data_IF_216575055655
#
_entry.id   IF_216575055655
#
_cell.length_a   1.000
_cell.length_b   1.000
_cell.length_c   1.000
_cell.angle_alpha   90.00
_cell.angle_beta   90.00
_cell.angle_gamma   90.00
#
_symmetry.space_group_name_H-M   'P 1'
#
loop_
_entity.id
_entity.type
_entity.pdbx_description
1 polymer ?
#
# COMPACT_ATOMS: atom_id res chain seq x y z
N UNK A 1 -30.12 11.18 45.73
CA UNK A 1 -29.33 10.91 44.48
C UNK A 1 -30.11 10.12 44.07
N UNK A 2 -30.14 10.29 43.03
CA UNK A 2 -30.82 8.82 41.77
C UNK A 2 -29.95 8.13 41.47
N UNK A 3 -30.55 6.95 41.95
CA UNK A 3 -29.14 5.92 41.30
C UNK A 3 -29.16 5.11 39.84
N UNK A 4 -28.53 5.36 39.11
CA UNK A 4 -28.65 5.31 37.45
C UNK A 4 -28.58 3.46 37.86
N UNK A 5 -29.73 3.35 36.84
CA UNK A 5 -29.81 1.94 36.36
C UNK A 5 -28.72 1.16 36.18
N UNK A 6 -28.84 -0.41 36.80
CA UNK A 6 -27.38 -1.10 36.98
C UNK A 6 -26.87 -1.23 35.38
N UNK A 7 -28.22 -1.73 34.02
CA UNK A 7 -27.54 -1.60 32.23
C UNK A 7 -27.08 -0.38 32.08
N UNK A 8 -27.18 0.89 32.79
CA UNK A 8 -25.79 2.00 32.04
C UNK A 8 -24.70 1.99 32.86
N UNK A 9 -24.53 1.18 33.68
CA UNK A 9 -23.42 1.48 34.45
C UNK A 9 -22.61 0.53 34.32
N UNK A 10 -23.29 -0.80 33.18
CA UNK A 10 -22.20 -1.60 32.42
C UNK A 10 -22.19 -1.68 31.35
N UNK A 11 -22.71 -0.34 30.49
CA UNK A 11 -22.74 -0.17 28.89
C UNK A 11 -21.22 0.18 28.73
N UNK A 12 -20.51 -0.26 27.87
CA UNK A 12 -19.41 0.04 27.68
C UNK A 12 -19.33 1.20 27.05
N UNK A 13 -18.28 2.16 27.53
CA UNK A 13 -18.27 3.86 26.84
C UNK A 13 -17.56 3.63 25.22
N UNK A 14 -18.07 4.54 24.73
CA UNK A 14 -17.33 4.68 23.26
C UNK A 14 -15.66 4.41 23.18
N UNK A 15 -14.98 3.69 22.96
CA UNK A 15 -13.91 3.38 22.66
C UNK A 15 -13.25 4.34 21.50
N UNK A 16 -12.76 5.57 21.61
CA UNK A 16 -11.81 6.45 20.58
C UNK A 16 -10.83 5.39 19.82
N UNK A 17 -11.01 4.47 19.25
CA UNK A 17 -9.47 3.64 19.00
C UNK A 17 -8.63 4.76 18.39
N UNK A 18 -7.38 4.04 17.89
CA UNK A 18 -6.20 5.04 17.35
C UNK A 18 -6.19 5.41 16.21
N UNK A 19 -6.03 6.97 16.00
CA UNK A 19 -6.30 7.25 14.57
C UNK A 19 -5.52 6.41 13.46
N UNK A 20 -5.77 6.15 12.14
CA UNK A 20 -4.74 5.46 11.15
C UNK A 20 -3.52 6.57 11.15
N UNK A 21 -2.23 6.39 11.02
CA UNK A 21 -1.20 6.90 10.69
C UNK A 21 -1.07 7.67 9.52
N UNK A 22 -1.51 6.58 8.49
CA UNK A 22 -1.78 6.60 7.17
C UNK A 22 -2.79 6.85 6.56
N UNK A 23 -2.78 8.48 6.17
CA UNK A 23 -4.17 8.82 4.84
C UNK A 23 -4.36 7.81 3.81
N UNK A 24 -5.62 7.29 3.42
CA UNK A 24 -6.02 6.38 2.53
C UNK A 24 -5.65 6.85 0.67
N UNK A 25 -5.29 8.24 0.57
CA UNK A 25 -4.63 8.37 -0.60
C UNK A 25 -3.12 8.41 -0.58
N UNK A 26 -2.40 8.09 0.58
CA UNK A 26 -0.83 7.50 0.49
C UNK A 26 -1.25 6.05 0.48
N UNK A 27 -1.92 5.41 0.82
CA UNK A 27 -1.47 3.84 1.05
C UNK A 27 -2.15 3.50 -0.45
N UNK A 28 -3.20 4.17 -1.25
CA UNK A 28 -3.39 3.98 -2.80
C UNK A 28 -1.79 4.51 -3.81
N UNK A 29 -1.44 5.93 -3.43
CA UNK A 29 -0.25 5.94 -4.01
C UNK A 29 0.53 5.16 -3.91
N UNK A 30 1.04 4.20 -2.84
CA UNK A 30 2.01 3.35 -2.52
C UNK A 30 1.28 1.90 -3.33
N UNK A 31 0.30 1.58 -3.51
CA UNK A 31 -0.72 0.79 -4.24
C UNK A 31 0.01 0.38 -5.95
N UNK A 32 -0.62 2.43 -6.35
CA UNK A 32 -0.40 2.83 -7.56
C UNK A 32 1.36 2.29 -7.49
N UNK A 33 2.64 3.13 -7.01
CA UNK A 33 3.39 2.72 -7.63
C UNK A 33 4.40 1.22 -7.66
N UNK A 34 3.59 0.32 -6.34
CA UNK A 34 4.11 -1.17 -6.48
C UNK A 34 3.11 -1.82 -7.11
N UNK A 35 2.75 -1.41 -8.60
CA UNK A 35 1.82 -2.37 -9.59
C UNK A 35 2.76 -1.46 -10.61
N UNK A 36 3.39 -0.22 -10.84
CA UNK A 36 4.28 0.38 -11.75
C UNK A 36 5.72 -0.46 -12.30
N UNK A 37 5.95 -0.58 -13.17
CA UNK A 37 7.54 -0.71 -13.41
C UNK A 37 8.42 -0.01 -12.54
N UNK A 38 9.00 -0.50 -12.13
CA UNK A 38 10.55 0.25 -11.74
C UNK A 38 11.35 1.10 -12.43
N UNK A 39 11.53 0.37 -13.80
CA UNK A 39 11.98 1.27 -14.95
C UNK A 39 11.35 2.39 -15.01
N UNK A 40 10.46 2.82 -14.67
CA UNK A 40 9.74 4.02 -14.82
C UNK A 40 10.07 4.89 -13.74
N UNK A 41 10.85 4.64 -12.92
CA UNK A 41 11.46 5.25 -11.94
C UNK A 41 13.05 5.72 -11.78
N UNK A 42 13.50 5.13 -13.03
CA UNK A 42 15.03 5.77 -13.15
C UNK A 42 15.77 4.40 -12.26
N UNK A 43 15.22 3.25 -11.85
CA UNK A 43 16.06 2.70 -10.95
C UNK A 43 16.36 1.15 -11.37
N UNK A 44 18.03 0.29 -11.38
CA UNK A 44 18.33 -0.23 -12.26
C UNK A 44 17.72 -1.51 -10.90
N UNK A 45 16.28 -1.85 -10.96
CA UNK A 45 15.52 -3.53 -10.30
C UNK A 45 14.86 -3.82 -11.09
N UNK A 46 14.53 -5.38 -10.85
CA UNK A 46 14.03 -5.73 -11.64
C UNK A 46 12.60 -5.66 -10.58
N UNK A 47 12.53 -5.83 -10.05
CA UNK A 47 11.61 -5.89 -8.75
C UNK A 47 11.01 -5.31 -8.20
N UNK A 48 9.97 -4.54 -7.56
CA UNK A 48 9.77 -3.81 -6.19
C UNK A 48 10.18 -4.65 -4.96
N UNK A 49 11.00 -3.45 -4.17
CA UNK A 49 11.81 -4.06 -2.54
C UNK A 49 10.83 -3.09 -1.79
N UNK A 50 10.35 -3.61 -0.15
CA UNK A 50 9.41 -2.87 0.53
C UNK A 50 10.45 -1.54 1.07
N UNK A 51 11.51 -1.86 0.74
CA UNK A 51 13.06 -0.77 1.08
C UNK A 51 12.95 0.63 0.10
N UNK A 52 13.21 0.06 -1.34
CA UNK A 52 12.93 0.26 -2.92
C UNK A 52 11.68 1.64 -2.78
N UNK A 53 10.23 1.42 -2.44
CA UNK A 53 9.53 1.83 -2.58
C UNK A 53 9.30 3.02 -1.26
N UNK A 54 9.71 2.29 -0.44
CA UNK A 54 9.60 3.35 1.16
C UNK A 54 10.59 4.26 0.47
N UNK A 55 11.51 4.26 -0.01
CA UNK A 55 12.54 5.44 -0.40
C UNK A 55 11.79 6.17 -1.44
N UNK A 56 10.96 5.55 -2.32
CA UNK A 56 10.38 5.84 -3.30
C UNK A 56 9.17 7.40 -3.30
N UNK A 57 8.40 6.71 -2.54
CA UNK A 57 7.56 7.45 -1.27
C UNK A 57 7.81 8.81 -0.59
N UNK A 58 8.64 8.62 -0.29
CA UNK A 58 9.37 9.95 0.55
C UNK A 58 10.13 10.81 -0.97
N UNK A 59 10.69 10.13 -1.52
CA UNK A 59 11.28 11.28 -2.76
C UNK A 59 9.95 11.65 -3.45
N UNK A 60 9.00 11.00 -3.65
CA UNK A 60 7.72 11.77 -4.44
C UNK A 60 7.09 12.85 -3.35
N UNK A 61 7.45 12.55 -1.89
CA UNK A 61 6.52 13.77 -0.89
C UNK A 61 5.34 13.31 -0.70
N UNK A 62 5.03 11.90 -0.67
CA UNK A 62 3.71 11.54 -0.60
C UNK A 62 4.09 10.62 0.78
N UNK A 63 5.05 10.65 1.96
CA UNK A 63 4.98 10.57 3.04
C UNK A 63 6.37 11.23 4.10
N UNK A 64 6.31 11.56 5.10
CA UNK A 64 7.06 11.88 5.46
C UNK A 64 8.51 10.60 5.72
N UNK A 65 7.92 9.70 6.09
CA UNK A 65 8.48 8.36 6.72
C UNK A 65 7.87 7.28 6.39
N UNK A 66 8.71 6.28 6.12
CA UNK A 66 7.48 5.01 6.54
C UNK A 66 8.64 3.70 6.22
N UNK A 67 8.41 2.85 7.59
CA UNK A 67 9.55 1.91 7.56
C UNK A 67 9.13 0.64 6.30
N UNK A 68 9.61 0.30 5.72
CA UNK A 68 10.19 -1.20 4.83
C UNK A 68 9.09 -2.24 5.20
N UNK A 69 8.95 -2.50 6.06
CA UNK A 69 8.49 -3.60 6.83
C UNK A 69 6.62 -2.85 7.17
N UNK A 70 6.24 -1.76 7.28
CA UNK A 70 5.17 -1.53 7.08
C UNK A 70 4.42 -1.26 5.32
N UNK A 71 5.59 -0.88 4.82
CA UNK A 71 5.13 -1.17 3.45
C UNK A 71 4.96 -2.48 2.78
N UNK A 72 5.61 -3.55 3.10
CA UNK A 72 5.34 -4.86 3.21
C UNK A 72 4.13 -5.38 3.42
N UNK A 73 3.78 -4.99 4.92
CA UNK A 73 2.55 -5.17 5.53
C UNK A 73 1.02 -4.65 4.92
N UNK A 74 1.10 -3.59 4.41
CA UNK A 74 0.23 -2.71 3.89
C UNK A 74 -0.04 -3.38 2.24
N UNK A 75 0.81 -4.35 1.59
CA UNK A 75 0.61 -4.68 0.52
C UNK A 75 0.41 -6.06 0.99
N UNK A 76 1.00 -6.72 2.12
CA UNK A 76 0.12 -7.81 1.93
C UNK A 76 -1.67 -8.03 2.71
N UNK A 77 -1.71 -6.87 3.22
CA UNK A 77 -3.18 -6.54 3.71
C UNK A 77 -4.10 -6.06 2.49
N UNK A 78 -3.29 -5.71 1.04
CA UNK A 78 -4.23 -5.57 0.38
C UNK A 78 -3.83 -6.91 -1.13
N UNK A 79 -3.57 -7.92 -0.29
CA UNK A 79 -2.89 -9.23 -1.12
C UNK A 79 -2.29 -8.23 -2.79
N UNK A 80 -1.37 -7.80 -2.42
CA UNK A 80 -0.75 -7.87 -3.68
C UNK A 80 1.08 -8.12 -3.49
N UNK A 81 1.12 -8.52 -4.52
CA UNK A 81 2.55 -9.31 -4.66
C UNK A 81 3.37 -8.56 -5.51
N UNK A 82 4.05 -7.45 -5.74
CA UNK A 82 5.39 -6.79 -6.29
C UNK A 82 6.35 -7.26 -7.16
N UNK A 83 6.32 -7.84 -6.27
CA UNK A 83 7.67 -8.97 -6.11
C UNK A 83 7.54 -10.67 -7.07
N UNK A 84 6.43 -10.53 -7.28
CA UNK A 84 5.98 -11.54 -8.08
C UNK A 84 5.08 -11.26 -9.60
N UNK A 85 5.95 -10.45 -10.19
CA UNK A 85 5.34 -10.62 -11.82
C UNK A 85 5.99 -11.32 -12.62
N UNK A 86 4.25 -12.23 -12.70
CA UNK A 86 4.20 -13.54 -13.38
C UNK A 86 4.15 -12.86 -14.92
N UNK A 87 5.00 -13.54 -15.76
CA UNK A 87 4.77 -13.23 -17.32
C UNK A 87 3.39 -14.01 -18.14
N UNK A 88 2.83 -14.58 -17.38
CA UNK A 88 2.02 -15.42 -17.52
C UNK A 88 0.28 -14.30 -17.45
N UNK A 89 0.77 -13.33 -16.86
CA UNK A 89 -0.48 -12.88 -16.32
C UNK A 89 -1.27 -11.70 -17.59
N UNK A 90 -0.41 -11.22 -18.56
CA UNK A 90 -0.31 -10.74 -19.76
C UNK A 90 0.30 -10.63 -21.31
N UNK A 91 0.72 -11.56 -21.77
CA UNK A 91 1.34 -11.41 -23.24
C UNK A 91 1.05 -10.02 -23.44
N UNK A 92 2.42 -9.40 -23.90
CA UNK A 92 2.25 -8.04 -24.50
C UNK A 92 1.10 -8.29 -25.40
N UNK A 93 0.28 -6.91 -26.23
CA UNK A 93 0.09 -7.38 -26.97
C UNK A 93 0.84 -7.34 -27.94
N UNK A 94 1.11 -8.64 -28.62
CA UNK A 94 2.54 -8.58 -29.69
C UNK A 94 1.91 -7.44 -30.06
N UNK A 95 2.73 -6.63 -30.54
CA UNK A 95 2.77 -5.30 -31.98
C UNK A 95 2.69 -6.22 -33.54
N UNK A 96 1.57 -6.46 -34.00
CA UNK A 96 0.35 -7.44 -35.22
C UNK A 96 1.35 -5.41 -36.01
N UNK A 97 2.14 -5.32 -36.73
CA UNK A 97 2.45 -4.76 -36.99
C UNK A 97 3.86 -4.68 -37.89
N UNK A 98 3.88 -5.47 -38.82
CA UNK A 98 5.45 -5.64 -39.90
C UNK A 98 5.37 -6.59 -40.26
N UNK A 99 4.29 -7.28 -40.94
CA UNK A 99 4.59 -8.51 -42.29
C UNK A 99 4.60 -7.48 -43.24
N UNK A 100 5.57 -7.38 -43.65
CA UNK A 100 5.33 -6.98 -45.47
C UNK A 100 6.70 -7.35 -45.32
#
# INVERSE_FOLDING_TARGET
MRGIEITERIKDAERSGAPAKFKREQILKLFKLACDDPKNYERPISHWTGRELAEELVKQGIVESISPRQVGRLWEEADIKPHQSGYWLNPPLTQILGKK
#
